data_IF_573650473558
#
_entry.id   IF_573650473558
#
_cell.length_a   1.000
_cell.length_b   1.000
_cell.length_c   1.000
_cell.angle_alpha   90.00
_cell.angle_beta   90.00
_cell.angle_gamma   90.00
#
_symmetry.space_group_name_H-M   'P 1'
#
loop_
_entity.id
_entity.type
_entity.pdbx_description
1 polymer ?
#
# COMPACT_ATOMS: atom_id res chain seq x y z
N UNK A 1 18.82 8.27 8.78
CA UNK A 1 18.21 7.90 8.27
C UNK A 1 17.26 7.57 8.30
N UNK A 2 16.43 7.32 8.32
CA UNK A 2 15.81 7.14 8.51
C UNK A 2 14.80 6.79 8.11
N UNK A 3 14.88 6.97 7.65
CA UNK A 3 13.81 6.47 8.16
C UNK A 3 12.49 6.58 7.68
N UNK A 4 12.41 5.78 7.68
CA UNK A 4 11.22 6.25 7.40
C UNK A 4 10.66 5.37 7.68
N UNK A 5 9.72 5.93 6.93
CA UNK A 5 9.00 5.39 7.26
C UNK A 5 8.13 4.39 7.23
N UNK A 6 8.09 3.32 7.49
CA UNK A 6 7.52 2.22 7.20
C UNK A 6 5.83 2.44 7.81
N UNK A 7 5.06 2.26 6.51
CA UNK A 7 4.34 2.29 6.41
C UNK A 7 3.93 1.02 6.93
N UNK A 8 2.23 0.53 7.43
CA UNK A 8 1.85 -0.83 7.71
C UNK A 8 0.19 -1.09 7.45
N UNK A 9 -0.06 -2.13 7.09
CA UNK A 9 -1.60 -2.32 7.20
C UNK A 9 -1.81 -2.22 8.60
N UNK A 10 -3.46 -1.51 8.71
CA UNK A 10 -3.45 -1.60 9.97
C UNK A 10 -5.17 -2.66 10.11
N UNK A 11 -5.75 -2.92 8.62
CA UNK A 11 -7.11 -3.22 9.05
C UNK A 11 -7.42 -4.30 7.87
N UNK A 12 -7.83 -5.09 7.99
CA UNK A 12 -8.11 -5.67 6.31
C UNK A 12 -7.69 -7.30 6.34
N UNK A 13 -7.41 -7.85 5.56
CA UNK A 13 -6.81 -9.44 5.35
C UNK A 13 -5.68 -9.09 5.85
N UNK A 14 -4.85 -8.66 5.59
CA UNK A 14 -3.18 -8.66 6.24
C UNK A 14 -2.64 -7.46 6.61
N UNK A 15 -3.55 -7.38 8.12
CA UNK A 15 -3.05 -6.19 8.55
C UNK A 15 -2.13 -6.63 9.44
N UNK A 16 -1.02 -5.53 9.81
CA UNK A 16 0.15 -5.81 10.34
C UNK A 16 1.28 -6.23 9.83
N UNK A 17 1.17 -5.92 8.38
CA UNK A 17 2.00 -6.35 7.60
C UNK A 17 2.95 -5.13 7.07
N UNK A 18 4.41 -4.84 6.46
CA UNK A 18 4.70 -3.50 6.04
C UNK A 18 4.04 -3.43 4.80
N UNK A 19 3.83 -2.17 4.06
CA UNK A 19 2.93 -2.21 3.48
C UNK A 19 4.80 -2.07 2.11
N UNK A 20 4.56 -2.89 1.13
CA UNK A 20 5.40 -2.88 -0.18
C UNK A 20 5.16 -1.67 -1.05
N UNK A 21 6.27 -1.02 -1.15
CA UNK A 21 6.10 0.04 -2.39
C UNK A 21 7.89 -0.43 -3.21
N UNK A 22 7.74 -0.01 -5.05
CA UNK A 22 6.25 0.41 -5.21
C UNK A 22 5.34 -0.87 -5.43
N UNK A 23 3.91 -0.77 -6.19
CA UNK A 23 3.92 -1.62 -6.32
C UNK A 23 2.55 -1.61 -7.91
N UNK A 24 2.18 -2.56 -8.63
CA UNK A 24 1.58 -1.97 -9.62
C UNK A 24 0.19 -2.94 -9.14
N UNK A 25 -0.98 -1.93 -9.82
CA UNK A 25 -2.05 -2.57 -9.93
C UNK A 25 -2.64 -1.83 -11.16
N UNK A 26 -3.48 -3.42 -11.99
CA UNK A 26 -4.32 -2.98 -13.26
C UNK A 26 -3.54 -1.66 -14.00
N UNK A 27 -1.91 -2.42 -14.11
CA UNK A 27 -0.91 -1.48 -15.00
C UNK A 27 -0.23 -0.13 -14.60
N UNK A 28 -0.81 0.49 -13.12
CA UNK A 28 -0.39 1.87 -12.65
C UNK A 28 0.18 1.49 -11.55
N UNK A 29 2.21 1.66 -11.45
CA UNK A 29 2.60 1.99 -10.66
C UNK A 29 1.97 3.06 -9.23
N UNK A 30 2.20 2.20 -7.98
CA UNK A 30 1.99 2.66 -6.68
C UNK A 30 2.76 2.77 -6.19
N UNK A 31 3.23 4.09 -5.39
CA UNK A 31 4.57 4.73 -4.40
C UNK A 31 4.12 4.87 -3.18
N UNK A 32 2.59 4.82 -3.00
CA UNK A 32 2.02 4.89 -1.34
C UNK A 32 0.58 4.81 -1.46
N UNK A 33 0.16 5.11 -0.47
CA UNK A 33 -1.29 4.40 -0.27
C UNK A 33 -2.03 4.87 -1.66
N UNK A 34 -3.03 4.01 -2.00
CA UNK A 34 -4.06 4.44 -2.93
C UNK A 34 -5.42 4.32 -2.50
N UNK A 35 -6.44 5.00 -3.14
CA UNK A 35 -7.56 4.57 -3.45
C UNK A 35 -7.98 3.87 -4.88
N UNK A 36 -7.12 3.45 -5.55
CA UNK A 36 -7.46 3.37 -6.67
C UNK A 36 -8.04 1.60 -6.76
N UNK A 37 -9.65 1.72 -7.53
CA UNK A 37 -10.54 0.29 -7.60
C UNK A 37 -10.67 0.21 -6.25
N UNK A 38 -10.73 0.63 -4.55
CA UNK A 38 -11.31 0.80 -3.84
C UNK A 38 -11.88 1.83 -3.09
N UNK A 39 -12.37 1.97 -2.43
CA UNK A 39 -12.82 3.32 -1.07
C UNK A 39 -12.10 3.71 -0.03
N UNK A 40 -11.39 3.28 0.44
CA UNK A 40 -10.49 3.46 1.62
C UNK A 40 -8.93 3.26 0.88
N UNK A 41 -7.96 4.02 1.58
CA UNK A 41 -6.39 3.64 0.91
C UNK A 41 -5.83 2.44 1.23
N UNK A 42 -5.14 1.87 0.07
CA UNK A 42 -4.14 0.45 0.79
C UNK A 42 -3.27 0.68 -0.03
N UNK A 43 -2.62 -0.56 0.38
CA UNK A 43 -1.15 -0.84 0.21
C UNK A 43 -0.73 -2.15 -0.21
N UNK A 44 0.10 -2.67 -0.99
CA UNK A 44 0.26 -3.84 -1.38
C UNK A 44 1.12 -4.28 -0.36
N UNK A 45 0.70 -5.55 0.83
CA UNK A 45 1.40 -6.06 1.31
C UNK A 45 2.33 -7.38 1.20
N UNK A 46 2.22 -8.06 -0.13
CA UNK A 46 3.42 -8.55 -1.07
C UNK A 46 3.12 -8.42 -2.11
N UNK A 47 3.90 -8.69 -3.11
CA UNK A 47 3.99 -7.99 -4.33
C UNK A 47 4.66 -9.39 -5.54
N UNK A 48 4.35 -9.52 -6.90
CA UNK A 48 4.62 -10.48 -7.38
C UNK A 48 5.86 -10.50 -7.86
N UNK A 49 6.75 -11.22 -8.38
CA UNK A 49 7.69 -10.99 -9.21
C UNK A 49 7.86 -9.90 -9.98
N UNK A 50 6.94 -9.22 -10.89
CA UNK A 50 7.14 -8.69 -12.14
C UNK A 50 6.10 -7.49 -11.42
N UNK A 51 6.38 -7.32 -9.74
CA UNK A 51 5.85 -6.14 -9.01
C UNK A 51 4.31 -6.01 -9.38
N UNK A 52 3.36 -6.79 -9.72
CA UNK A 52 2.01 -6.78 -9.14
C UNK A 52 1.64 -6.66 -8.20
N UNK A 53 0.78 -6.23 -7.61
CA UNK A 53 0.56 -6.55 -5.66
C UNK A 53 -0.47 -8.28 -6.01
N UNK A 54 0.16 -8.47 -5.16
CA UNK A 54 -0.82 -9.83 -4.50
C UNK A 54 -1.24 -10.27 -3.09
N UNK A 55 -0.91 -9.86 -2.19
CA UNK A 55 -1.78 -9.11 -0.94
C UNK A 55 -2.32 -8.14 -0.67
N UNK A 56 -2.67 -7.25 -0.14
CA UNK A 56 -3.49 -5.91 0.58
C UNK A 56 -3.74 -6.11 1.77
N UNK A 57 -3.88 -4.89 2.52
CA UNK A 57 -4.04 -4.34 3.38
C UNK A 57 -4.51 -3.11 3.39
N UNK A 58 -5.26 -2.62 4.18
CA UNK A 58 -5.54 -1.24 4.89
C UNK A 58 -4.28 -0.68 5.48
N UNK A 59 -4.18 1.01 4.62
CA UNK A 59 -3.30 1.55 5.04
C UNK A 59 -3.47 2.32 6.60
N UNK A 60 -2.67 2.53 7.60
CA UNK A 60 -2.91 3.29 8.85
C UNK A 60 -2.97 4.39 8.47
N UNK A 61 -4.01 5.34 8.57
CA UNK A 61 -4.30 6.80 8.65
C UNK A 61 -3.58 7.45 9.37
N UNK A 62 -2.46 7.84 10.37
CA UNK A 62 -1.43 8.21 10.72
C UNK A 62 0.09 8.05 10.48
N UNK A 63 -0.03 6.83 9.95
CA UNK A 63 1.29 6.65 9.45
C UNK A 63 1.62 6.66 8.00
N UNK A 64 1.21 6.77 7.14
CA UNK A 64 1.56 5.78 5.71
C UNK A 64 1.17 7.06 4.90
N UNK A 65 2.06 7.51 3.99
CA UNK A 65 1.88 8.20 2.70
C UNK A 65 0.62 7.79 2.00
N UNK A 66 -0.24 8.61 1.55
CA UNK A 66 -1.02 8.63 0.49
C UNK A 66 -1.41 9.17 -0.90
N UNK A 67 -1.49 8.64 -1.88
CA UNK A 67 -1.64 9.58 -2.73
C UNK A 67 -2.38 10.76 -2.87
N UNK A 68 -1.95 11.78 -3.78
CA UNK A 68 -3.01 12.73 -3.49
C UNK A 68 -4.30 12.49 -3.91
N UNK A 69 -5.19 13.05 -3.45
CA UNK A 69 -6.34 12.44 -3.79
C UNK A 69 -6.99 12.55 -5.26
N UNK A 70 -7.51 12.13 -5.88
CA UNK A 70 -7.88 12.10 -6.91
C UNK A 70 -9.05 11.22 -6.86
#
# INVERSE_FOLDING_TARGET
MFLDQQCMTSKGPNSGQPCVFPFIYKGVEHKACTKHGWHKFWCAAEVKANGEYSKFGYCDDNACPKECGK
#
